data_IF_086084708923
#
_entry.id   IF_086084708923
#
_cell.length_a   1.000
_cell.length_b   1.000
_cell.length_c   1.000
_cell.angle_alpha   90.00
_cell.angle_beta   90.00
_cell.angle_gamma   90.00
#
_symmetry.space_group_name_H-M   'P 1'
#
loop_
_entity.id
_entity.type
_entity.pdbx_description
1 polymer ?
#
# COMPACT_ATOMS: atom_id res chain seq x y z
N UNK A 1 5.86 13.81 10.38
CA UNK A 1 4.43 13.22 11.52
C UNK A 1 3.74 12.47 9.82
N UNK A 2 3.25 11.52 9.95
CA UNK A 2 2.19 10.63 9.14
C UNK A 2 1.13 10.89 9.82
N UNK A 3 0.19 11.40 9.12
CA UNK A 3 -1.26 11.99 9.83
C UNK A 3 -2.14 10.96 9.62
N UNK A 4 -2.23 10.04 8.25
CA UNK A 4 -2.89 8.88 8.16
C UNK A 4 -1.86 7.92 6.91
N UNK A 5 -2.35 6.57 7.28
CA UNK A 5 -1.79 5.54 6.58
C UNK A 5 -2.98 4.12 6.22
N UNK A 6 -3.76 4.33 5.62
CA UNK A 6 -4.52 2.91 5.29
C UNK A 6 -4.31 2.16 4.14
N UNK A 7 -4.43 1.18 4.10
CA UNK A 7 -3.77 0.40 3.00
C UNK A 7 -5.83 -0.70 3.07
N UNK A 8 -5.81 -0.67 1.73
CA UNK A 8 -7.51 -1.38 1.36
C UNK A 8 -6.70 -2.65 0.39
N UNK A 9 -7.05 -3.76 0.80
CA UNK A 9 -7.31 -4.67 -0.49
C UNK A 9 -8.64 -5.27 -1.16
N UNK A 10 -8.84 -4.79 -2.69
CA UNK A 10 -10.14 -5.10 -2.77
C UNK A 10 -9.67 -6.21 -3.47
N UNK A 11 -10.30 -7.50 -3.70
CA UNK A 11 -10.23 -8.73 -4.84
C UNK A 11 -10.86 -8.68 -6.37
N UNK A 12 -11.68 -7.63 -6.64
CA UNK A 12 -12.40 -7.58 -7.17
C UNK A 12 -12.35 -6.04 -7.64
N UNK A 13 -11.31 -5.43 -8.14
CA UNK A 13 -11.19 -3.76 -8.10
C UNK A 13 -12.10 -3.45 -9.71
N UNK A 14 -12.82 -2.49 -9.40
CA UNK A 14 -12.94 -1.80 -11.24
C UNK A 14 -11.97 -1.09 -11.80
N UNK A 15 -12.06 -1.16 -13.04
CA UNK A 15 -10.49 -1.22 -13.14
C UNK A 15 -10.86 0.69 -13.54
N UNK A 16 -10.22 1.77 -12.93
CA UNK A 16 -10.20 3.28 -13.01
C UNK A 16 -9.91 3.40 -14.37
N UNK A 17 -9.59 2.73 -15.15
CA UNK A 17 -8.53 3.14 -16.59
C UNK A 17 -10.21 3.25 -17.70
N UNK A 18 -11.00 2.45 -17.56
CA UNK A 18 -12.01 2.11 -18.00
C UNK A 18 -12.98 3.47 -18.07
N UNK A 19 -13.18 3.62 -17.16
CA UNK A 19 -14.25 5.02 -17.17
C UNK A 19 -13.89 6.08 -17.66
N UNK A 20 -14.88 6.66 -18.38
CA UNK A 20 -15.04 7.93 -18.75
C UNK A 20 -14.28 9.27 -17.98
N UNK A 21 -13.14 10.05 -18.36
CA UNK A 21 -12.53 10.86 -17.39
C UNK A 21 -13.07 11.78 -16.12
N UNK A 22 -14.11 12.10 -16.98
CA UNK A 22 -15.08 12.88 -16.17
C UNK A 22 -15.92 12.51 -14.57
N UNK A 23 -15.64 10.95 -14.56
CA UNK A 23 -15.92 9.92 -13.35
C UNK A 23 -14.76 9.98 -12.58
N UNK A 24 -13.69 9.78 -12.94
CA UNK A 24 -12.15 10.05 -11.91
C UNK A 24 -11.82 10.59 -10.82
N UNK A 25 -12.53 12.03 -10.84
CA UNK A 25 -12.32 12.75 -9.60
C UNK A 25 -13.23 12.89 -8.93
N UNK A 26 -14.16 12.42 -8.91
CA UNK A 26 -15.68 11.89 -8.62
C UNK A 26 -16.05 10.59 -7.67
N UNK A 27 -15.11 9.70 -8.08
CA UNK A 27 -14.43 8.60 -7.59
C UNK A 27 -13.28 8.67 -6.70
N UNK A 28 -12.22 9.37 -6.97
CA UNK A 28 -11.27 10.08 -5.77
C UNK A 28 -11.75 10.41 -4.79
N UNK A 29 -12.79 11.96 -5.23
CA UNK A 29 -13.42 12.31 -3.82
C UNK A 29 -14.50 11.95 -3.04
N UNK A 30 -15.20 10.73 -3.89
CA UNK A 30 -15.85 9.78 -2.82
C UNK A 30 -14.80 8.77 -1.79
N UNK A 31 -13.68 8.62 -2.01
CA UNK A 31 -13.08 7.96 -1.43
C UNK A 31 -12.45 8.77 -0.50
N UNK A 32 -12.12 10.19 -0.78
CA UNK A 32 -11.49 10.54 0.49
C UNK A 32 -12.42 11.23 1.54
N UNK A 33 -13.56 11.59 1.23
CA UNK A 33 -14.87 11.61 2.42
C UNK A 33 -15.32 10.64 2.88
N UNK A 34 -15.19 9.27 2.50
CA UNK A 34 -15.76 8.06 3.27
C UNK A 34 -14.23 7.83 4.32
N UNK A 35 -13.26 8.16 3.56
CA UNK A 35 -11.84 7.69 5.06
C UNK A 35 -12.14 8.98 5.92
N UNK A 36 -12.67 10.41 5.86
CA UNK A 36 -12.61 11.15 7.02
C UNK A 36 -13.96 10.88 8.02
N UNK A 37 -14.64 10.27 7.24
CA UNK A 37 -15.73 10.49 8.01
C UNK A 37 -15.33 8.73 9.09
N UNK A 38 -14.81 8.05 9.20
CA UNK A 38 -14.04 6.67 9.71
C UNK A 38 -14.26 6.75 11.64
N UNK A 39 -14.04 8.31 11.91
CA UNK A 39 -13.93 8.92 13.02
C UNK A 39 -14.89 8.70 13.78
N UNK A 40 -16.61 8.88 13.14
CA UNK A 40 -17.33 8.49 13.57
C UNK A 40 -18.13 7.46 13.61
N UNK A 41 -17.69 6.44 14.77
CA UNK A 41 -18.65 5.30 15.29
C UNK A 41 -19.82 5.18 14.46
N UNK A 42 -20.19 4.55 13.56
CA UNK A 42 -21.62 4.22 12.73
C UNK A 42 -21.66 4.63 11.52
N UNK A 43 -21.59 4.36 10.49
CA UNK A 43 -21.99 4.64 8.74
C UNK A 43 -20.90 3.82 8.34
N UNK A 44 -21.70 2.45 7.44
CA UNK A 44 -21.63 1.70 6.18
C UNK A 44 -20.53 2.79 5.03
N UNK A 45 -19.28 2.20 5.98
CA UNK A 45 -18.16 1.87 4.93
C UNK A 45 -18.87 1.09 3.38
N UNK A 46 -18.72 1.52 2.65
CA UNK A 46 -18.62 0.07 1.08
C UNK A 46 -17.61 -1.06 2.11
N UNK A 47 -17.74 -1.70 0.95
CA UNK A 47 -17.24 -3.37 1.41
C UNK A 47 -15.75 -3.31 1.01
N UNK A 48 -14.75 -2.12 1.54
CA UNK A 48 -13.87 -2.03 1.37
C UNK A 48 -12.99 -2.74 2.32
N UNK A 49 -12.56 -3.97 2.09
CA UNK A 49 -11.47 -4.67 2.96
C UNK A 49 -10.23 -3.99 3.72
N UNK A 50 -10.07 -3.42 5.00
CA UNK A 50 -8.93 -3.14 4.90
C UNK A 50 -7.92 -4.04 5.62
N UNK A 51 -6.63 -3.72 4.85
CA UNK A 51 -5.82 -4.91 6.04
C UNK A 51 -5.18 -3.95 6.59
N UNK A 52 -4.82 -2.80 6.21
CA UNK A 52 -4.62 -1.79 7.75
C UNK A 52 -5.49 -0.82 7.44
N UNK A 53 -6.17 0.03 8.50
CA UNK A 53 -6.99 0.64 9.07
C UNK A 53 -6.33 2.26 8.99
N UNK A 54 -7.14 3.40 8.94
CA UNK A 54 -6.21 4.42 9.24
C UNK A 54 -5.51 4.86 10.12
N UNK A 55 -4.31 4.41 10.66
CA UNK A 55 -3.71 4.82 11.10
C UNK A 55 -2.49 5.81 11.23
N UNK A 56 -2.30 6.37 12.34
CA UNK A 56 -1.71 7.72 12.53
C UNK A 56 0.08 7.54 13.68
N UNK A 57 1.28 8.07 12.59
CA UNK A 57 2.22 7.86 13.47
C UNK A 57 3.41 8.19 13.08
N UNK A 58 4.48 8.04 13.30
CA UNK A 58 5.59 8.86 13.66
C UNK A 58 6.41 7.64 13.13
N UNK A 59 7.22 8.03 12.04
CA UNK A 59 8.53 6.61 11.18
C UNK A 59 10.01 7.98 11.20
N UNK A 60 11.19 7.61 12.14
CA UNK A 60 12.15 7.91 12.21
C UNK A 60 13.16 7.09 11.51
N UNK A 61 13.79 7.51 10.69
CA UNK A 61 14.52 7.44 9.18
C UNK A 61 16.08 8.01 9.94
N UNK A 62 16.81 7.34 10.14
CA UNK A 62 18.40 7.24 10.24
C UNK A 62 18.94 6.69 9.29
N UNK A 63 19.56 7.65 8.31
CA UNK A 63 20.59 7.15 7.07
C UNK A 63 21.92 7.55 7.44
N UNK A 64 22.89 6.57 7.40
CA UNK A 64 24.31 7.13 7.39
C UNK A 64 24.89 7.16 6.40
N UNK A 65 25.56 8.15 5.68
CA UNK A 65 26.35 8.54 5.04
C UNK A 65 28.06 7.46 4.67
N UNK A 66 28.49 7.05 5.79
CA UNK A 66 29.12 6.43 5.98
C UNK A 66 29.27 5.31 6.97
N UNK A 67 28.86 3.83 6.16
CA UNK A 67 28.37 2.38 7.43
C UNK A 67 29.81 2.20 7.64
N UNK A 68 29.52 1.92 9.17
CA UNK A 68 30.87 1.36 9.42
C UNK A 68 30.73 0.16 10.05
N UNK A 69 31.57 -1.11 10.27
CA UNK A 69 31.23 -2.34 10.15
C UNK A 69 30.55 -2.48 11.35
N UNK A 70 30.20 -1.90 12.64
CA UNK A 70 29.16 -2.02 13.74
C UNK A 70 27.55 -1.30 13.28
N UNK A 71 27.63 -0.80 13.02
CA UNK A 71 26.49 0.19 12.64
C UNK A 71 25.87 -0.27 11.07
N UNK A 72 24.58 -0.20 11.18
CA UNK A 72 23.46 -0.65 9.95
C UNK A 72 23.72 1.03 9.07
N UNK A 73 23.54 0.72 7.95
CA UNK A 73 23.35 1.84 6.62
C UNK A 73 22.44 2.64 7.36
N UNK A 74 20.99 1.90 7.32
CA UNK A 74 19.94 2.66 7.54
C UNK A 74 19.47 2.02 8.86
N UNK A 75 18.57 2.85 9.42
CA UNK A 75 18.03 2.42 11.11
C UNK A 75 16.73 3.16 10.67
N UNK A 76 15.83 2.23 10.83
CA UNK A 76 14.33 2.84 10.66
C UNK A 76 13.44 2.63 11.70
N UNK A 77 12.82 3.53 11.94
CA UNK A 77 12.35 3.44 13.92
C UNK A 77 10.37 3.67 13.23
N UNK A 78 9.40 3.09 13.82
CA UNK A 78 8.22 2.94 12.79
C UNK A 78 7.59 2.81 14.39
N UNK A 79 6.83 4.47 14.84
CA UNK A 79 6.08 3.86 16.05
C UNK A 79 4.48 4.18 15.59
N UNK A 80 3.78 3.49 15.84
CA UNK A 80 2.39 3.84 15.51
C UNK A 80 1.49 3.92 16.59
N UNK A 81 0.17 4.53 16.74
CA UNK A 81 -0.61 4.92 17.61
C UNK A 81 -1.29 3.33 17.98
N UNK A 82 -1.84 2.82 16.75
CA UNK A 82 -2.80 1.48 16.78
C UNK A 82 -2.28 0.45 15.34
N UNK A 83 -2.18 -0.77 15.80
CA UNK A 83 -1.89 -1.69 14.62
C UNK A 83 -2.63 -2.71 14.19
N UNK A 84 -3.80 -2.77 13.93
CA UNK A 84 -5.05 -3.43 13.47
C UNK A 84 -5.15 -4.22 12.08
N UNK A 85 -4.34 -5.44 11.67
CA UNK A 85 -4.45 -6.27 10.99
C UNK A 85 -6.15 -7.18 10.59
N UNK A 86 -6.73 -6.95 9.90
CA UNK A 86 -8.27 -7.41 9.98
C UNK A 86 -8.14 -8.25 8.24
N UNK A 87 -7.52 -10.04 8.50
CA UNK A 87 -7.35 -10.93 6.89
C UNK A 87 -9.29 -11.24 7.21
N UNK A 88 -9.73 -11.47 6.15
CA UNK A 88 -11.26 -12.38 6.47
C UNK A 88 -11.14 -13.67 5.66
N UNK A 89 -11.58 -14.52 6.24
CA UNK A 89 -11.64 -15.91 6.04
C UNK A 89 -12.00 -15.84 4.53
N UNK A 90 -13.33 -15.98 4.28
CA UNK A 90 -13.92 -15.82 2.60
C UNK A 90 -12.67 -15.32 2.27
N UNK A 91 -11.58 -14.48 1.98
CA UNK A 91 -10.50 -13.93 0.95
C UNK A 91 -9.17 -14.30 1.38
N UNK A 92 -9.22 -15.54 2.25
CA UNK A 92 -7.80 -15.82 2.38
C UNK A 92 -7.25 -16.21 0.88
N UNK A 93 -8.12 -16.84 0.26
CA UNK A 93 -7.62 -17.60 -1.04
C UNK A 93 -6.50 -16.18 -2.02
N UNK A 94 -7.51 -15.30 -2.18
CA UNK A 94 -7.36 -14.29 -2.67
C UNK A 94 -5.61 -13.64 -2.27
N UNK A 95 -6.37 -13.63 -0.50
CA UNK A 95 -5.02 -12.59 -0.04
C UNK A 95 -3.66 -13.54 -0.25
N UNK A 96 -3.65 -15.18 -0.15
CA UNK A 96 -2.27 -15.91 -0.60
C UNK A 96 -2.31 -15.51 -1.81
N UNK A 97 -2.75 -15.44 -3.08
CA UNK A 97 -2.73 -15.30 -4.42
C UNK A 97 -1.45 -13.96 -4.41
N UNK A 98 -2.03 -13.05 -4.07
CA UNK A 98 -1.32 -11.46 -3.60
C UNK A 98 -0.10 -12.16 -2.88
N UNK A 99 -0.07 -12.79 -1.69
CA UNK A 99 1.31 -12.90 -0.97
C UNK A 99 2.46 -13.81 -2.62
N UNK A 100 1.63 -14.65 -3.21
CA UNK A 100 2.89 -14.94 -4.41
C UNK A 100 3.19 -14.29 -5.25
N UNK A 101 1.87 -13.37 -5.26
CA UNK A 101 2.34 -11.92 -6.43
C UNK A 101 3.60 -10.88 -5.95
N UNK A 102 3.00 -10.45 -4.75
CA UNK A 102 4.36 -9.87 -4.00
C UNK A 102 5.71 -10.35 -3.92
N UNK A 103 5.76 -11.63 -3.69
CA UNK A 103 7.11 -12.83 -3.95
C UNK A 103 7.89 -12.73 -5.04
N UNK A 104 6.91 -13.06 -5.97
CA UNK A 104 7.12 -12.88 -7.52
C UNK A 104 7.96 -11.24 -8.07
N UNK A 105 7.15 -10.26 -7.38
CA UNK A 105 7.79 -8.98 -7.89
C UNK A 105 9.32 -8.50 -7.15
N UNK A 106 9.10 -8.68 -5.82
CA UNK A 106 10.33 -8.69 -5.29
C UNK A 106 11.41 -9.27 -5.84
N UNK A 107 11.20 -10.90 -6.22
CA UNK A 107 12.21 -11.30 -7.42
C UNK A 107 12.61 -10.22 -8.81
N UNK A 108 11.09 -9.97 -9.05
CA UNK A 108 11.51 -9.34 -10.58
C UNK A 108 12.57 -8.13 -10.56
N UNK A 109 12.23 -7.45 -9.15
CA UNK A 109 13.31 -6.48 -9.02
C UNK A 109 14.72 -6.46 -9.24
N UNK A 110 14.98 -7.82 -9.11
CA UNK A 110 16.77 -8.07 -9.33
C UNK A 110 16.94 -8.49 -10.52
N UNK A 111 15.92 -9.28 -11.34
CA UNK A 111 15.61 -9.42 -13.13
C UNK A 111 15.13 -8.35 -13.85
N UNK A 112 14.92 -7.10 -13.80
CA UNK A 112 14.70 -6.07 -14.29
C UNK A 112 16.42 -5.17 -14.37
N UNK A 113 17.89 -5.63 -14.24
CA UNK A 113 18.49 -5.25 -14.56
C UNK A 113 19.21 -6.30 -15.36
N UNK A 114 18.21 -7.13 -15.81
CA UNK A 114 19.01 -7.86 -17.06
C UNK A 114 17.50 -8.32 -18.33
N UNK A 115 16.58 -6.90 -17.82
CA UNK A 115 15.58 -6.53 -19.07
C UNK A 115 16.64 -6.15 -20.48
N UNK A 116 16.26 -7.08 -21.60
CA UNK A 116 17.10 -6.37 -22.60
C UNK A 116 16.77 -5.00 -22.67
N UNK A 117 17.63 -4.77 -23.07
CA UNK A 117 17.52 -3.18 -23.62
C UNK A 117 17.06 -2.86 -24.69
N UNK A 118 15.74 -2.22 -25.20
CA UNK A 118 15.48 -1.95 -26.69
C UNK A 118 16.57 -1.58 -27.70
N UNK A 119 16.65 -3.07 -28.32
CA UNK A 119 17.77 -2.70 -29.62
C UNK A 119 17.63 -1.68 -30.53
N UNK A 120 16.77 -0.74 -30.36
CA UNK A 120 16.19 -0.05 -31.36
C UNK A 120 16.61 1.60 -31.60
N UNK A 121 17.59 1.70 -29.98
CA UNK A 121 18.66 2.95 -29.65
C UNK A 121 20.20 2.79 -29.69
N UNK A 122 20.52 2.31 -31.05
CA UNK A 122 21.89 2.83 -31.42
C UNK A 122 21.63 3.02 -33.06
#
# INVERSE_FOLDING_TARGET
MLDLIAIYFNPNPICLSHLAPERFPQCFTKMKSQLKNSDSKASTLPDYQYILKPVSGEGQLVLRKHPKTHLAKSNSQLTLSELVFSIDADKYQDTLSCLDLFHFYIRCQDFLRFHPGDPSVT
#
